data_IF_549656990491
#
_entry.id   IF_549656990491
#
_cell.length_a   1.000
_cell.length_b   1.000
_cell.length_c   1.000
_cell.angle_alpha   90.00
_cell.angle_beta   90.00
_cell.angle_gamma   90.00
#
_symmetry.space_group_name_H-M   'P 1'
#
loop_
_entity.id
_entity.type
_entity.pdbx_description
1 polymer ?
#
# COMPACT_ATOMS: atom_id res chain seq x y z
N UNK A 1 -7.81 -8.83 -15.01
CA UNK A 1 -6.50 -9.17 -14.99
C UNK A 1 -6.31 -8.65 -13.52
N UNK A 2 -6.16 -9.81 -12.79
CA UNK A 2 -6.14 -10.72 -10.99
C UNK A 2 -4.55 -10.37 -11.44
N UNK A 3 -4.21 -9.20 -10.19
CA UNK A 3 -2.91 -9.22 -9.83
C UNK A 3 -2.63 -9.73 -8.63
N UNK A 4 -1.45 -10.60 -8.21
CA UNK A 4 -1.57 -11.45 -7.40
C UNK A 4 -0.60 -10.47 -6.00
N UNK A 5 -0.57 -10.97 -4.90
CA UNK A 5 0.25 -10.39 -4.02
C UNK A 5 1.88 -10.50 -4.13
N UNK A 6 2.44 -11.50 -4.96
CA UNK A 6 3.22 -11.45 -5.73
C UNK A 6 4.14 -10.30 -6.76
N UNK A 7 3.17 -9.83 -7.37
CA UNK A 7 3.69 -8.24 -7.66
C UNK A 7 3.35 -7.54 -6.66
N UNK A 8 2.78 -6.57 -6.14
CA UNK A 8 2.67 -5.89 -5.30
C UNK A 8 4.41 -5.76 -4.44
N UNK A 9 4.73 -6.97 -4.09
CA UNK A 9 6.09 -7.39 -3.40
C UNK A 9 7.13 -7.04 -4.32
N UNK A 10 7.33 -7.30 -5.54
CA UNK A 10 7.96 -6.60 -6.57
C UNK A 10 8.02 -5.15 -6.52
N UNK A 11 6.84 -4.96 -6.87
CA UNK A 11 7.06 -3.39 -7.20
C UNK A 11 7.27 -2.51 -5.85
N UNK A 12 7.05 -2.75 -4.87
CA UNK A 12 7.44 -1.78 -3.42
C UNK A 12 9.60 -2.31 -3.35
N UNK A 13 9.88 -3.12 -3.61
CA UNK A 13 10.86 -2.91 -3.63
C UNK A 13 12.18 -2.73 -4.85
N UNK A 14 11.32 -2.17 -5.88
CA UNK A 14 11.75 -1.07 -7.06
C UNK A 14 11.51 0.31 -5.92
N UNK A 15 10.77 0.66 -4.86
CA UNK A 15 10.48 2.26 -4.35
C UNK A 15 11.91 2.48 -3.90
N UNK A 16 12.33 3.94 -4.34
CA UNK A 16 13.60 4.06 -3.53
C UNK A 16 13.24 4.97 -2.26
N UNK A 17 12.37 4.88 -1.70
CA UNK A 17 11.50 5.66 -0.52
C UNK A 17 11.87 7.07 -0.58
N UNK A 18 11.57 7.62 -1.73
CA UNK A 18 11.91 9.20 -2.12
C UNK A 18 10.95 10.01 -1.77
N UNK A 19 9.91 9.90 -1.13
CA UNK A 19 9.29 11.08 -0.73
C UNK A 19 8.22 11.67 -2.48
N UNK A 20 8.52 11.62 -3.35
CA UNK A 20 7.96 12.19 -4.41
C UNK A 20 6.36 12.05 -4.41
N UNK A 21 6.15 10.87 -3.84
CA UNK A 21 4.65 10.66 -3.97
C UNK A 21 3.96 11.36 -3.11
N UNK A 22 4.23 11.29 -1.83
CA UNK A 22 3.70 12.31 -0.64
C UNK A 22 3.44 13.42 -1.12
N UNK A 23 3.84 14.56 -1.77
CA UNK A 23 4.40 15.64 -1.73
C UNK A 23 3.41 16.18 -3.05
N UNK A 24 3.03 15.15 -4.05
CA UNK A 24 2.31 15.24 -5.22
C UNK A 24 0.63 14.70 -4.77
N UNK A 25 0.29 14.47 -3.15
CA UNK A 25 -0.97 13.64 -3.07
C UNK A 25 -1.57 14.98 -2.25
N UNK A 26 -2.87 14.86 -3.08
CA UNK A 26 -3.56 16.10 -2.57
C UNK A 26 -4.32 15.52 -1.57
N UNK A 27 -4.83 14.29 -0.82
CA UNK A 27 -4.98 13.49 0.12
C UNK A 27 -4.10 14.24 1.19
N UNK A 28 -2.54 14.61 1.63
CA UNK A 28 -1.55 14.82 2.12
C UNK A 28 -1.38 13.64 3.05
N UNK A 29 -1.48 12.13 2.39
CA UNK A 29 -0.99 10.61 2.98
C UNK A 29 0.59 11.01 2.74
N UNK A 30 1.29 10.53 3.83
CA UNK A 30 2.60 9.65 3.73
C UNK A 30 2.81 8.74 3.53
N UNK A 31 2.44 8.44 2.09
CA UNK A 31 2.59 7.42 0.83
C UNK A 31 4.03 6.47 1.12
N UNK A 32 5.09 7.08 1.05
CA UNK A 32 6.46 6.71 1.80
C UNK A 32 6.23 5.63 2.84
N UNK A 33 6.12 6.14 3.81
CA UNK A 33 5.90 5.39 5.14
C UNK A 33 4.71 4.25 4.87
N UNK A 34 3.28 4.24 4.12
CA UNK A 34 2.35 3.52 3.67
C UNK A 34 3.29 2.37 3.18
N UNK A 35 3.47 2.70 2.05
CA UNK A 35 4.11 1.36 1.49
C UNK A 35 5.84 0.86 2.47
N UNK A 36 6.00 1.27 3.06
CA UNK A 36 6.98 0.62 3.85
C UNK A 36 6.24 -0.19 4.70
N UNK A 37 5.29 0.36 5.63
CA UNK A 37 4.34 -1.00 5.93
C UNK A 37 3.83 -1.96 5.57
N UNK A 38 3.64 -1.54 4.05
CA UNK A 38 2.58 -2.34 3.37
C UNK A 38 3.86 -3.97 3.21
N UNK A 39 5.30 -3.10 2.70
CA UNK A 39 6.88 -4.14 2.15
C UNK A 39 6.80 -4.87 3.44
N UNK A 40 6.48 -4.56 4.82
CA UNK A 40 6.75 -5.25 5.92
C UNK A 40 5.70 -6.21 5.84
N UNK A 41 4.36 -6.26 5.79
CA UNK A 41 3.41 -6.87 5.67
C UNK A 41 3.45 -8.10 4.59
N UNK A 42 3.91 -7.74 3.68
CA UNK A 42 4.24 -8.69 2.27
C UNK A 42 5.32 -9.55 2.91
N UNK A 43 6.27 -8.98 3.62
CA UNK A 43 7.52 -9.65 4.58
C UNK A 43 6.97 -11.19 5.31
N UNK A 44 5.58 -10.76 5.03
CA UNK A 44 4.77 -11.65 6.59
C UNK A 44 4.82 -11.30 8.35
N UNK A 45 5.21 -9.64 8.39
CA UNK A 45 4.37 -9.12 9.56
C UNK A 45 2.97 -8.63 9.46
N UNK A 46 1.86 -9.45 9.56
CA UNK A 46 0.51 -9.15 9.44
C UNK A 46 0.12 -8.24 10.33
N UNK A 47 0.64 -7.79 11.75
CA UNK A 47 0.22 -6.84 12.35
C UNK A 47 0.89 -5.01 12.38
N UNK A 48 1.81 -5.48 11.36
CA UNK A 48 2.44 -4.35 10.82
C UNK A 48 1.24 -3.43 10.41
N UNK A 49 -0.06 -3.52 10.28
CA UNK A 49 -1.15 -3.28 9.67
C UNK A 49 -1.64 -1.85 10.08
N UNK A 50 -1.42 -2.24 11.83
CA UNK A 50 -2.01 -1.36 12.66
C UNK A 50 -1.05 -0.21 12.75
N UNK A 51 0.29 -0.14 12.16
CA UNK A 51 0.94 1.29 12.36
C UNK A 51 0.07 2.12 11.49
N UNK A 52 -0.79 1.89 10.48
CA UNK A 52 -1.69 2.83 9.56
C UNK A 52 -2.29 3.92 10.27
N UNK A 53 -3.18 3.21 11.29
CA UNK A 53 -3.88 3.90 12.15
C UNK A 53 -3.36 5.05 12.98
N UNK A 54 -1.91 4.74 13.00
CA UNK A 54 -0.96 5.48 13.89
C UNK A 54 0.17 6.76 13.26
N UNK A 55 -0.15 6.43 12.16
CA UNK A 55 1.01 7.05 11.11
C UNK A 55 0.46 8.63 11.18
N UNK A 56 1.71 9.33 11.70
CA UNK A 56 1.73 11.09 12.07
C UNK A 56 1.27 11.63 10.32
N UNK A 57 0.42 11.88 9.26
CA UNK A 57 0.03 12.26 8.43
C UNK A 57 -1.44 12.82 8.74
N UNK A 58 -1.79 13.55 8.04
CA UNK A 58 -3.24 14.13 8.21
C UNK A 58 -4.05 13.39 7.64
N UNK A 59 -3.40 12.72 6.39
CA UNK A 59 -4.53 11.73 5.36
C UNK A 59 -3.84 10.35 5.86
N UNK A 60 -4.65 9.34 5.92
CA UNK A 60 -4.24 7.56 6.02
C UNK A 60 -4.93 7.04 4.23
N UNK A 61 -4.16 5.91 4.64
CA UNK A 61 -4.68 5.32 3.14
C UNK A 61 -6.07 5.07 2.37
N UNK A 62 -6.92 4.98 3.78
CA UNK A 62 -8.39 5.19 3.45
C UNK A 62 -9.32 6.18 2.69
N UNK A 63 -8.30 7.29 3.26
CA UNK A 63 -8.49 8.51 2.45
C UNK A 63 -7.96 8.81 0.87
N UNK A 64 -7.47 7.51 0.59
CA UNK A 64 -7.21 8.14 -0.59
C UNK A 64 -8.29 7.94 -2.30
N UNK A 65 -7.69 8.85 -2.63
CA UNK A 65 -9.17 9.45 -3.53
C UNK A 65 -8.95 8.73 -5.27
N UNK A 66 -7.44 8.08 -5.13
CA UNK A 66 -7.62 7.37 -6.20
C UNK A 66 -6.94 8.42 -7.77
N UNK A 67 -6.89 9.44 -6.90
CA UNK A 67 -6.38 10.96 -8.48
C UNK A 67 -5.21 10.44 -9.40
N UNK A 68 -4.67 9.64 -8.73
CA UNK A 68 -3.23 8.75 -9.73
C UNK A 68 -2.31 9.54 -9.72
N UNK A 69 -2.01 10.98 -8.99
CA UNK A 69 -0.97 11.76 -9.15
C UNK A 69 0.56 11.30 -8.99
N UNK A 70 0.37 10.09 -7.31
CA UNK A 70 1.03 9.32 -6.86
C UNK A 70 2.23 8.87 -7.92
N UNK A 71 1.29 7.79 -9.00
CA UNK A 71 1.50 7.13 -9.89
C UNK A 71 2.76 7.85 -10.91
N UNK A 72 1.60 8.83 -11.55
CA UNK A 72 2.15 9.83 -12.70
C UNK A 72 3.42 10.85 -12.15
N UNK A 73 4.28 11.04 -10.89
CA UNK A 73 5.32 11.53 -10.46
C UNK A 73 6.42 10.95 -9.85
N UNK A 74 5.96 8.52 -10.09
CA UNK A 74 7.16 8.40 -9.94
C UNK A 74 8.16 8.38 -10.46
N UNK A 75 9.64 8.55 -9.99
CA UNK A 75 10.35 8.36 -11.13
C UNK A 75 11.02 6.88 -11.02
N UNK A 76 10.76 5.93 -10.67
CA UNK A 76 10.95 4.51 -10.73
C UNK A 76 9.68 4.12 -11.66
N UNK A 77 8.53 4.57 -11.99
CA UNK A 77 7.48 4.31 -12.73
C UNK A 77 6.29 3.10 -11.97
N UNK A 78 6.66 3.58 -10.33
CA UNK A 78 5.18 2.14 -9.88
C UNK A 78 4.60 2.96 -9.79
N UNK A 79 3.15 2.11 -10.23
CA UNK A 79 1.91 2.34 -9.88
C UNK A 79 2.07 2.34 -8.37
N UNK A 80 1.77 3.40 -7.88
CA UNK A 80 1.58 4.00 -6.29
C UNK A 80 0.24 3.75 -6.07
N UNK A 81 -0.68 4.05 -7.34
CA UNK A 81 -1.70 4.65 -7.13
C UNK A 81 -2.56 3.04 -6.39
N UNK A 82 -2.80 2.04 -7.19
CA UNK A 82 -2.84 0.29 -7.26
C UNK A 82 -2.22 0.19 -5.51
N UNK A 83 -1.20 -0.04 -5.51
CA UNK A 83 -0.51 -0.20 -3.93
C UNK A 83 -1.39 0.36 -3.12
N UNK A 84 -2.06 1.84 -3.40
CA UNK A 84 -2.88 2.76 -2.23
C UNK A 84 -3.80 2.15 -2.18
N UNK A 85 -4.65 1.93 -3.36
CA UNK A 85 -6.18 0.98 -2.83
C UNK A 85 -6.38 -0.07 -2.50
N UNK A 86 -5.34 -1.09 -2.57
CA UNK A 86 -4.85 -2.07 -1.86
C UNK A 86 -4.60 -2.20 -0.34
N UNK A 87 -4.06 -1.03 -0.27
CA UNK A 87 -3.59 -0.63 1.52
C UNK A 87 -5.15 0.07 2.15
N UNK A 88 -5.90 0.74 1.24
CA UNK A 88 -6.87 1.81 1.77
C UNK A 88 -7.99 0.25 1.98
N UNK A 89 -7.89 -0.46 1.29
CA UNK A 89 -9.11 -1.60 1.38
C UNK A 89 -8.49 -2.58 2.59
N UNK A 90 -7.35 -2.89 2.68
CA UNK A 90 -6.60 -3.43 3.98
C UNK A 90 -6.89 -2.73 5.41
N UNK A 91 -7.01 -1.47 5.20
CA UNK A 91 -7.31 -0.95 6.34
C UNK A 91 -8.02 -0.61 6.69
N UNK A 92 -9.57 -0.76 6.01
CA UNK A 92 -10.95 -0.02 5.82
C UNK A 92 -11.78 -1.66 6.46
N UNK A 93 -10.90 -3.06 5.83
CA UNK A 93 -11.50 -4.19 6.37
C UNK A 93 -10.44 -5.05 7.45
N UNK A 94 -9.70 -4.17 7.73
CA UNK A 94 -8.69 -4.88 9.26
C UNK A 94 -9.30 -4.26 10.26
N UNK A 95 -10.51 -2.99 10.31
CA UNK A 95 -11.33 -2.76 10.97
C UNK A 95 -12.76 -3.83 11.52
N UNK A 96 -12.88 -4.35 10.55
CA UNK A 96 -14.09 -5.64 10.86
C UNK A 96 -13.81 -6.79 10.31
N UNK A 97 -12.34 -7.27 10.23
CA UNK A 97 -12.24 -8.79 10.06
C UNK A 97 -10.67 -9.00 10.15
N UNK A 98 -10.67 -10.00 11.60
CA UNK A 98 -9.36 -10.41 12.33
C UNK A 98 -8.64 -11.19 10.95
N UNK A 99 -9.03 -10.89 9.97
CA UNK A 99 -8.27 -12.13 8.64
C UNK A 99 -7.28 -11.62 7.74
N UNK A 100 -5.83 -12.54 8.23
CA UNK A 100 -5.11 -11.94 6.87
C UNK A 100 -5.48 -11.95 5.74
N UNK A 101 -5.66 -10.77 4.80
CA UNK A 101 -6.11 -10.61 3.51
C UNK A 101 -4.37 -11.67 2.51
N UNK A 102 -5.26 -12.69 2.18
CA UNK A 102 -4.11 -13.50 1.62
C UNK A 102 -5.18 -14.61 1.36
N UNK A 103 -5.93 -14.20 -0.12
CA UNK A 103 -6.15 -15.44 -0.99
C UNK A 103 -5.03 -16.69 -0.89
N UNK A 104 -5.56 -17.79 -0.50
CA UNK A 104 -5.07 -19.21 -0.95
C UNK A 104 -3.69 -18.91 -1.83
N UNK A 105 -2.38 -19.92 -1.44
CA UNK A 105 -1.71 -20.47 -2.71
C UNK A 105 -2.61 -21.64 -2.94
N UNK A 106 -3.06 -21.14 -4.33
CA UNK A 106 -3.45 -22.50 -4.90
C UNK A 106 -2.28 -23.34 -5.86
N UNK A 107 -2.05 -24.18 -5.07
CA UNK A 107 -1.13 -25.59 -5.27
C UNK A 107 -1.53 -26.12 -6.18
N UNK A 108 -1.33 -25.43 -7.68
CA UNK A 108 -1.69 -26.60 -8.73
C UNK A 108 -0.39 -27.67 -8.40
N UNK A 109 -1.10 -28.75 -8.45
CA UNK A 109 -0.62 -30.07 -8.63
C UNK A 109 0.23 -30.62 -9.56
#
# INVERSE_FOLDING_TARGET
MEKNAGEAAVMIRSCAACGKCSKSCPAHIKISEALKIYGEYLAGDVQILEKLNNMESSGKPVDCIECGACSSHCPNGLDVKELMRELAMMQSCGSLMKFPYGGRKEVVG
#
